data_IF_822045280630
#
_entry.id   IF_822045280630
#
_cell.length_a   1.000
_cell.length_b   1.000
_cell.length_c   1.000
_cell.angle_alpha   90.00
_cell.angle_beta   90.00
_cell.angle_gamma   90.00
#
_symmetry.space_group_name_H-M   'P 1'
#
loop_
_entity.id
_entity.type
_entity.pdbx_description
1 polymer ?
#
# COMPACT_ATOMS: atom_id res chain seq x y z
N UNK A 1 3.43 -4.39 -8.37
CA UNK A 1 2.14 -4.15 -9.87
C UNK A 1 1.36 -3.25 -9.13
N UNK A 2 0.87 -2.47 -9.41
CA UNK A 2 -0.17 -1.48 -8.52
C UNK A 2 -1.86 -1.92 -9.50
N UNK A 3 -2.58 -2.58 -7.73
CA UNK A 3 -3.92 -3.13 -8.26
C UNK A 3 -4.61 -2.04 -7.79
N UNK A 4 -6.11 -1.76 -8.33
CA UNK A 4 -6.85 -1.02 -7.78
C UNK A 4 -8.59 -1.81 -7.61
N UNK A 5 -8.47 -2.46 -5.91
CA UNK A 5 -9.43 -3.29 -5.90
C UNK A 5 -10.49 -2.64 -6.40
N UNK A 6 -12.10 -3.51 -6.11
CA UNK A 6 -13.31 -3.19 -6.73
C UNK A 6 -13.72 -2.04 -5.58
N UNK A 7 -13.46 -1.62 -4.64
CA UNK A 7 -13.94 -0.43 -3.53
C UNK A 7 -12.77 0.49 -3.93
N UNK A 8 -12.52 1.33 -4.73
CA UNK A 8 -11.27 1.83 -4.93
C UNK A 8 -10.27 1.77 -3.61
N UNK A 9 -9.90 1.08 -2.96
CA UNK A 9 -8.64 0.54 -2.35
C UNK A 9 -7.43 0.33 -3.19
N UNK A 10 -6.40 1.54 -2.64
CA UNK A 10 -4.80 0.73 -3.55
C UNK A 10 -4.57 -0.73 -2.89
N UNK A 11 -4.28 -1.78 -3.47
CA UNK A 11 -3.53 -2.53 -3.26
C UNK A 11 -1.87 -2.82 -3.87
N UNK A 12 -0.81 -2.31 -3.48
CA UNK A 12 0.23 -2.44 -4.10
C UNK A 12 1.15 -3.56 -3.88
N UNK A 13 1.77 -4.24 -4.77
CA UNK A 13 2.29 -5.69 -4.58
C UNK A 13 3.98 -5.51 -5.26
N UNK A 14 4.99 -5.46 -4.31
CA UNK A 14 6.44 -5.77 -4.54
C UNK A 14 6.91 -6.93 -3.78
N UNK A 15 7.16 -8.04 -4.63
CA UNK A 15 7.69 -9.39 -4.38
C UNK A 15 6.89 -10.32 -3.63
N UNK A 16 7.29 -10.63 -1.64
CA UNK A 16 6.33 -10.94 -0.97
C UNK A 16 5.55 -9.63 -0.19
N UNK A 17 5.86 -8.95 -0.38
CA UNK A 17 5.32 -7.69 0.14
C UNK A 17 4.25 -7.23 -0.18
N UNK A 18 3.07 -6.47 0.51
CA UNK A 18 1.80 -6.26 0.28
C UNK A 18 1.55 -5.01 0.98
N UNK A 19 1.08 -3.97 0.89
CA UNK A 19 0.65 -2.83 0.99
C UNK A 19 -0.64 -2.63 0.17
N UNK A 20 -1.86 -1.93 1.30
CA UNK A 20 -3.11 -2.24 1.10
C UNK A 20 -3.95 -1.08 1.89
N UNK A 21 -4.72 0.14 1.12
CA UNK A 21 -5.38 0.76 1.95
C UNK A 21 -6.78 0.11 2.24
N UNK A 22 -6.87 0.62 3.48
CA UNK A 22 -8.08 0.20 4.30
C UNK A 22 -9.26 1.16 4.13
N UNK A 23 -8.85 2.16 3.34
CA UNK A 23 -9.86 3.45 3.51
C UNK A 23 -9.66 3.72 1.42
N UNK A 24 -10.95 4.20 1.18
CA UNK A 24 -10.96 4.86 -0.69
C UNK A 24 -9.91 5.72 -0.98
N UNK A 25 -9.06 4.82 -1.63
CA UNK A 25 -7.62 5.73 -2.10
C UNK A 25 -8.05 6.83 -3.25
N UNK A 26 -8.10 7.97 -3.44
CA UNK A 26 -8.64 9.09 -4.07
C UNK A 26 -7.83 9.10 -5.38
N UNK A 27 -8.01 8.91 -6.69
CA UNK A 27 -6.82 9.39 -7.62
C UNK A 27 -7.23 10.46 -8.32
N UNK A 28 -5.81 11.55 -8.81
CA UNK A 28 -5.47 12.60 -9.43
C UNK A 28 -4.87 12.17 -10.63
N UNK A 29 -5.48 11.56 -11.72
CA UNK A 29 -4.66 11.03 -12.44
C UNK A 29 -4.04 10.05 -12.30
N UNK A 30 -2.85 10.04 -12.60
CA UNK A 30 -1.57 9.31 -12.15
C UNK A 30 -1.12 8.92 -10.66
N UNK A 31 -1.49 10.15 -10.05
CA UNK A 31 -1.60 9.87 -8.43
C UNK A 31 -2.24 9.71 -7.41
N UNK A 32 -2.23 8.90 -6.42
CA UNK A 32 -2.72 8.27 -5.75
C UNK A 32 -2.28 9.33 -4.14
N UNK A 33 -3.65 9.82 -3.94
CA UNK A 33 -4.01 10.32 -2.50
C UNK A 33 -4.06 9.41 -1.64
N UNK A 34 -3.39 8.81 -0.53
CA UNK A 34 -3.38 7.92 0.22
C UNK A 34 -2.70 8.40 1.73
N UNK A 35 -3.85 7.95 2.73
CA UNK A 35 -3.55 8.49 4.15
C UNK A 35 -2.85 7.45 4.66
N UNK A 36 -1.17 7.88 4.67
CA UNK A 36 -0.77 6.81 5.68
C UNK A 36 -1.25 6.36 6.96
N UNK A 37 -2.15 6.71 7.57
CA UNK A 37 -3.11 5.99 8.96
C UNK A 37 -3.80 4.86 8.52
N UNK A 38 -4.18 5.20 7.05
CA UNK A 38 -5.15 3.70 6.73
C UNK A 38 -4.18 2.21 5.50
N UNK A 39 -3.11 2.77 6.10
CA UNK A 39 -2.09 1.17 5.46
C UNK A 39 -1.71 0.19 6.41
N UNK A 40 -2.18 -1.01 5.53
CA UNK A 40 -1.88 -2.04 6.08
C UNK A 40 -0.83 -2.80 5.14
N UNK A 41 0.26 -3.63 5.99
CA UNK A 41 1.26 -4.09 5.47
C UNK A 41 1.49 -5.89 5.57
N UNK A 42 1.64 -6.44 4.77
CA UNK A 42 1.81 -7.69 4.97
C UNK A 42 2.72 -8.92 4.01
N UNK A 43 3.53 -9.98 4.83
CA UNK A 43 4.50 -11.20 4.30
C UNK A 43 3.62 -11.82 3.60
N UNK A 44 3.18 -11.91 1.95
CA UNK A 44 2.48 -12.77 1.58
C UNK A 44 3.22 -14.31 1.34
N UNK A 45 4.71 -14.62 2.03
CA UNK A 45 5.71 -15.37 1.96
C UNK A 45 5.01 -16.29 2.95
N UNK A 46 4.86 -15.55 4.45
CA UNK A 46 4.96 -15.74 6.13
C UNK A 46 3.63 -15.92 6.32
N UNK A 47 2.80 -15.10 5.51
CA UNK A 47 1.23 -14.55 5.49
C UNK A 47 0.22 -14.29 4.95
N UNK A 48 0.11 -15.48 3.85
CA UNK A 48 -0.29 -15.33 2.55
C UNK A 48 -1.86 -15.22 2.88
N UNK A 49 -2.55 -15.05 4.17
CA UNK A 49 -4.17 -14.89 4.36
C UNK A 49 -4.33 -13.29 4.65
N UNK A 50 -3.19 -12.90 5.00
CA UNK A 50 -3.33 -11.34 5.02
C UNK A 50 -3.73 -11.24 6.59
N UNK A 51 -3.48 -11.82 7.63
CA UNK A 51 -4.49 -11.81 9.26
C UNK A 51 -3.05 -11.25 10.11
N UNK A 52 -1.97 -10.77 9.75
CA UNK A 52 -1.10 -10.12 10.42
C UNK A 52 -0.36 -9.04 9.93
N UNK A 53 -0.94 -7.81 10.18
CA UNK A 53 -0.51 -6.23 9.85
C UNK A 53 0.55 -5.46 10.78
N UNK A 54 1.77 -5.67 9.50
CA UNK A 54 2.70 -5.16 9.76
C UNK A 54 3.50 -3.77 9.62
N UNK A 55 2.23 -3.28 9.74
CA UNK A 55 2.37 -1.35 9.01
C UNK A 55 3.16 -0.67 10.11
N UNK A 56 3.03 -1.04 11.32
CA UNK A 56 3.34 -0.05 12.60
C UNK A 56 5.07 -0.78 12.77
N UNK A 57 4.68 -2.24 12.64
CA UNK A 57 6.37 -2.90 12.97
C UNK A 57 7.53 -2.78 12.06
N UNK A 58 7.01 -2.23 10.94
CA UNK A 58 8.11 -1.94 9.56
C UNK A 58 7.72 -0.88 8.67
N UNK A 59 7.83 0.30 9.65
CA UNK A 59 7.31 1.83 8.55
C UNK A 59 8.65 2.21 7.70
N UNK A 60 9.79 1.64 7.92
CA UNK A 60 10.55 2.03 6.49
C UNK A 60 10.14 1.04 5.42
N UNK A 61 9.54 -0.36 5.57
CA UNK A 61 8.72 -0.72 4.64
C UNK A 61 7.67 -0.34 3.67
N UNK A 62 6.87 0.30 4.74
CA UNK A 62 5.45 1.33 4.25
C UNK A 62 5.91 2.98 3.63
N UNK A 63 7.23 3.23 4.22
CA UNK A 63 7.35 4.02 3.36
C UNK A 63 8.37 3.73 1.53
N UNK A 64 8.93 2.52 1.75
CA UNK A 64 9.25 1.58 0.57
C UNK A 64 8.67 2.04 -0.49
N UNK A 65 7.67 1.37 -0.07
CA UNK A 65 6.60 0.51 -0.89
C UNK A 65 5.74 1.80 -1.67
N UNK A 66 5.67 2.63 -0.64
CA UNK A 66 4.76 4.02 -0.70
C UNK A 66 5.45 5.12 -1.68
N UNK A 67 6.64 5.42 -1.51
CA UNK A 67 7.62 5.92 -2.62
C UNK A 67 7.95 5.18 -4.38
N UNK A 68 7.03 3.74 -4.30
CA UNK A 68 7.22 3.60 -5.10
C UNK A 68 6.21 3.68 -6.24
N UNK A 69 5.00 3.82 -5.86
CA UNK A 69 3.58 3.86 -5.61
C UNK A 69 3.50 5.75 -6.06
N UNK A 70 4.02 6.55 -5.35
CA UNK A 70 3.91 8.21 -5.32
C UNK A 70 4.85 8.18 -6.31
N UNK A 71 5.48 7.91 -7.25
CA UNK A 71 6.87 8.37 -8.17
C UNK A 71 6.31 9.56 -9.01
N UNK A 72 5.03 9.80 -8.71
CA UNK A 72 4.81 11.58 -9.13
C UNK A 72 4.91 12.63 -7.84
N UNK A 73 6.30 12.82 -7.36
CA UNK A 73 6.67 13.65 -6.58
C UNK A 73 5.72 14.64 -5.83
N UNK A 74 5.08 15.13 -5.11
CA UNK A 74 4.28 16.46 -4.73
C UNK A 74 5.29 17.38 -4.47
N UNK A 75 6.03 18.35 -4.88
CA UNK A 75 6.36 19.15 -4.16
C UNK A 75 6.17 20.16 -3.19
#
# INVERSE_FOLDING_TARGET
>A
MILQTGRNQLAFRLGDWKLVSTEKTTWYGKLAMIDSESLQLYHLNEDPEEEVDLSDQCPERVNALLNQITAGRIR
#
